data_IF_592813826476
#
_entry.id   IF_592813826476
#
_cell.length_a   1.000
_cell.length_b   1.000
_cell.length_c   1.000
_cell.angle_alpha   90.00
_cell.angle_beta   90.00
_cell.angle_gamma   90.00
#
_symmetry.space_group_name_H-M   'P 1'
#
loop_
_entity.id
_entity.type
_entity.pdbx_description
1 polymer ?
#
# COMPACT_ATOMS: atom_id res chain seq x y z
N UNK A 1 21.37 -15.19 -66.60
CA UNK A 1 20.13 -14.06 -66.37
C UNK A 1 20.25 -14.19 -64.80
N UNK A 2 20.11 -12.98 -64.30
CA UNK A 2 20.08 -12.95 -62.84
C UNK A 2 18.70 -13.26 -62.26
N UNK A 3 18.87 -13.61 -60.90
CA UNK A 3 17.01 -13.71 -60.00
C UNK A 3 16.46 -12.34 -59.91
N UNK A 4 15.18 -12.42 -60.35
CA UNK A 4 14.51 -11.26 -59.25
C UNK A 4 14.21 -11.02 -57.84
N UNK A 5 14.67 -10.09 -57.13
CA UNK A 5 14.03 -9.79 -56.09
C UNK A 5 14.08 -10.38 -54.85
N UNK A 6 15.33 -9.93 -54.28
CA UNK A 6 15.74 -9.62 -52.59
C UNK A 6 14.04 -9.11 -52.32
N UNK A 7 13.13 -9.98 -51.86
CA UNK A 7 12.06 -9.46 -51.18
C UNK A 7 12.79 -8.66 -49.73
N UNK A 8 13.03 -7.66 -48.75
CA UNK A 8 13.30 -7.60 -47.58
C UNK A 8 11.97 -7.63 -46.95
N UNK A 9 11.61 -8.31 -46.14
CA UNK A 9 10.80 -8.43 -45.65
C UNK A 9 10.72 -7.28 -44.33
N UNK A 10 9.92 -6.15 -44.17
CA UNK A 10 9.74 -5.10 -43.23
C UNK A 10 10.05 -5.85 -41.78
N UNK A 11 10.98 -5.47 -41.34
CA UNK A 11 11.04 -5.66 -39.48
C UNK A 11 9.70 -5.03 -39.33
N UNK A 12 8.81 -5.32 -38.91
CA UNK A 12 7.42 -4.67 -37.85
C UNK A 12 8.43 -4.52 -36.75
N UNK A 13 8.42 -3.22 -36.77
CA UNK A 13 8.50 -2.43 -35.71
C UNK A 13 7.57 -2.55 -34.62
N UNK A 14 7.84 -3.53 -33.83
CA UNK A 14 7.31 -3.61 -32.41
C UNK A 14 7.25 -2.52 -31.66
N UNK A 15 6.32 -1.54 -32.00
CA UNK A 15 6.04 -0.48 -30.72
C UNK A 15 6.02 -1.20 -29.45
N UNK A 16 7.40 -1.15 -28.54
CA UNK A 16 6.98 -1.23 -27.44
C UNK A 16 6.83 0.17 -26.51
N UNK A 17 5.41 0.40 -26.66
CA UNK A 17 5.03 1.09 -25.85
C UNK A 17 5.62 1.12 -24.32
N UNK A 18 5.51 2.44 -23.65
CA UNK A 18 6.15 2.00 -22.28
C UNK A 18 5.44 1.24 -21.24
N UNK A 19 6.36 0.30 -20.77
CA UNK A 19 5.47 -0.82 -20.26
C UNK A 19 4.90 -0.03 -18.90
N UNK A 20 3.72 -0.06 -18.69
CA UNK A 20 2.88 0.71 -17.75
C UNK A 20 2.78 -0.18 -16.22
N UNK A 21 3.53 -0.48 -15.30
CA UNK A 21 3.14 -0.97 -14.54
C UNK A 21 2.02 -0.56 -13.19
N UNK A 22 1.32 -1.39 -13.43
CA UNK A 22 0.00 -1.38 -12.55
C UNK A 22 0.33 -2.18 -11.40
N UNK A 23 0.84 -1.38 -10.55
CA UNK A 23 0.69 -2.26 -8.93
C UNK A 23 -0.62 -1.84 -8.12
N UNK A 24 -1.03 -2.94 -7.81
CA UNK A 24 -2.65 -3.04 -6.51
C UNK A 24 -1.61 -3.82 -5.78
N UNK A 25 -2.55 -2.99 -4.33
CA UNK A 25 -2.04 -3.68 -3.18
C UNK A 25 -0.46 -3.68 -2.67
N UNK A 26 -0.22 -2.09 -2.78
CA UNK A 26 1.22 -1.98 -2.03
C UNK A 26 0.82 -1.81 -0.43
N UNK A 27 0.11 -2.36 -0.26
CA UNK A 27 -0.62 -2.50 1.68
C UNK A 27 -0.85 -4.08 1.50
N UNK A 28 -0.64 -4.37 2.94
CA UNK A 28 -1.43 -5.73 2.90
C UNK A 28 -2.77 -6.17 2.97
N UNK A 29 -3.24 -7.48 2.44
CA UNK A 29 -4.71 -7.74 2.15
C UNK A 29 -5.74 -7.44 2.99
N UNK A 30 -6.59 -6.42 2.94
CA UNK A 30 -7.71 -7.03 3.95
C UNK A 30 -8.55 -8.25 3.79
N UNK A 31 -9.03 -8.53 5.30
CA UNK A 31 -9.84 -9.97 5.69
C UNK A 31 -10.90 -9.77 6.49
N UNK A 32 -12.38 -10.48 6.29
CA UNK A 32 -13.80 -10.40 6.98
C UNK A 32 -12.59 -11.32 8.48
N UNK A 33 -13.17 -10.90 9.47
CA UNK A 33 -13.48 -11.98 10.52
C UNK A 33 -14.36 -11.44 11.65
N UNK A 34 -14.83 -12.57 12.25
CA UNK A 34 -16.30 -12.44 13.51
C UNK A 34 -15.01 -12.16 14.58
N UNK A 35 -15.55 -11.44 15.49
CA UNK A 35 -15.24 -11.09 16.44
C UNK A 35 -16.37 -10.12 17.65
N UNK A 36 -15.94 -10.47 18.58
CA UNK A 36 -17.72 -10.36 19.14
C UNK A 36 -18.41 -10.28 18.45
N UNK A 37 -19.32 -11.63 17.92
CA UNK A 37 -20.42 -11.62 16.91
C UNK A 37 -20.36 -10.96 16.31
N UNK A 38 -19.65 -9.90 15.89
CA UNK A 38 -19.70 -8.74 14.72
C UNK A 38 -19.05 -8.94 13.47
N UNK A 39 -19.64 -8.96 12.37
CA UNK A 39 -18.58 -9.21 11.16
C UNK A 39 -17.46 -7.72 11.20
N UNK A 40 -16.42 -7.47 11.09
CA UNK A 40 -15.20 -6.95 11.05
C UNK A 40 -14.54 -6.99 9.55
N UNK A 41 -13.74 -5.96 9.17
CA UNK A 41 -12.93 -5.95 8.03
C UNK A 41 -11.99 -5.64 8.48
N UNK A 42 -10.68 -6.50 8.70
CA UNK A 42 -9.26 -6.22 9.06
C UNK A 42 -8.59 -5.92 8.12
N UNK A 43 -7.61 -5.11 8.94
CA UNK A 43 -6.51 -4.62 7.27
C UNK A 43 -5.31 -4.77 8.33
N UNK A 44 -3.65 -4.61 7.72
CA UNK A 44 -2.95 -4.59 8.23
C UNK A 44 -2.68 -2.78 8.02
N UNK A 45 -2.27 -2.48 9.24
CA UNK A 45 -1.94 -0.79 9.63
C UNK A 45 -0.57 -0.56 9.76
N UNK A 46 0.14 0.52 10.17
CA UNK A 46 0.82 1.45 10.32
C UNK A 46 0.32 2.68 11.04
N UNK A 47 0.56 2.93 11.94
CA UNK A 47 -0.20 4.58 12.71
C UNK A 47 1.02 5.43 12.33
N UNK A 48 2.10 4.91 12.70
CA UNK A 48 3.30 6.46 12.06
C UNK A 48 4.42 5.28 11.63
N UNK A 49 4.79 6.13 10.57
CA UNK A 49 5.89 5.74 9.85
C UNK A 49 7.47 6.00 10.36
N UNK A 50 8.57 5.20 10.57
CA UNK A 50 10.08 5.61 10.39
C UNK A 50 10.29 7.07 9.97
N UNK A 51 11.36 7.60 10.84
CA UNK A 51 11.54 8.79 9.93
C UNK A 51 11.62 9.96 10.87
N UNK A 52 11.83 11.45 10.70
CA UNK A 52 11.67 12.66 10.89
C UNK A 52 10.14 13.14 10.77
N UNK A 53 9.08 13.10 11.57
CA UNK A 53 7.85 13.81 11.68
C UNK A 53 7.11 14.82 12.27
N UNK A 54 6.53 15.55 11.45
CA UNK A 54 6.25 16.96 12.06
C UNK A 54 5.24 17.36 13.40
N UNK A 55 5.69 17.40 14.56
CA UNK A 55 4.86 17.19 15.49
C UNK A 55 4.17 18.54 15.97
N UNK A 56 3.39 18.86 16.50
CA UNK A 56 2.96 20.03 17.11
C UNK A 56 4.29 21.08 17.91
N UNK A 57 5.22 19.77 18.81
CA UNK A 57 6.00 21.29 19.13
C UNK A 57 7.48 21.13 18.32
N UNK A 58 7.53 20.87 16.92
CA UNK A 58 8.28 20.62 15.81
C UNK A 58 8.82 19.15 15.86
N UNK A 59 10.05 18.91 15.29
CA UNK A 59 10.02 17.71 14.32
C UNK A 59 10.26 16.76 15.13
N UNK A 60 10.26 15.62 15.48
CA UNK A 60 10.69 14.15 16.35
C UNK A 60 11.13 13.57 15.29
N UNK A 61 11.92 12.39 15.76
CA UNK A 61 12.41 11.47 14.99
C UNK A 61 11.88 10.18 15.45
N UNK A 62 11.39 8.87 14.79
CA UNK A 62 10.67 8.18 15.29
C UNK A 62 11.18 6.83 14.59
N UNK A 63 12.84 6.48 15.59
CA UNK A 63 13.46 5.40 15.37
C UNK A 63 12.75 4.00 14.52
N UNK A 64 12.81 3.67 13.96
CA UNK A 64 12.71 2.10 13.18
C UNK A 64 12.39 0.68 14.53
N UNK A 65 13.88 0.70 15.23
CA UNK A 65 13.74 0.01 15.92
C UNK A 65 12.70 0.15 17.36
N UNK A 66 12.41 1.34 18.01
CA UNK A 66 11.37 1.26 18.55
C UNK A 66 9.57 1.22 17.87
N UNK A 67 9.86 1.89 16.77
CA UNK A 67 8.18 1.37 15.63
C UNK A 67 8.06 0.02 15.75
N UNK A 68 9.03 -0.87 15.64
CA UNK A 68 8.61 -2.38 15.15
C UNK A 68 8.48 -2.65 16.87
N UNK A 69 9.05 -2.06 18.21
CA UNK A 69 8.67 -3.23 18.83
C UNK A 69 6.93 -3.45 19.59
N UNK A 70 6.09 -2.29 19.12
CA UNK A 70 4.69 -2.37 19.63
C UNK A 70 3.57 -2.78 18.62
N UNK A 71 3.80 -3.08 16.80
CA UNK A 71 3.48 -3.24 16.15
C UNK A 71 1.46 -4.32 16.37
N UNK A 72 1.84 -5.37 17.70
CA UNK A 72 0.81 -6.50 17.49
C UNK A 72 0.09 -5.73 18.97
N UNK A 73 0.56 -4.70 19.72
CA UNK A 73 0.22 -4.22 20.68
C UNK A 73 -1.31 -4.00 20.15
N UNK A 74 -1.47 -3.08 18.68
CA UNK A 74 -2.68 -2.31 18.22
C UNK A 74 -3.44 -3.95 17.51
N UNK A 75 -3.07 -4.82 17.47
CA UNK A 75 -4.21 -6.18 17.20
C UNK A 75 -5.50 -6.63 17.55
N UNK A 76 -6.32 -6.13 16.55
CA UNK A 76 -8.13 -6.51 17.31
C UNK A 76 -8.56 -4.76 17.80
N UNK A 77 -7.36 -3.54 17.88
CA UNK A 77 -8.33 -2.34 18.08
C UNK A 77 -9.12 -1.75 17.30
N UNK A 78 -10.39 -1.87 17.78
CA UNK A 78 -11.18 -1.23 17.03
C UNK A 78 -10.92 0.24 16.60
N UNK A 79 -11.08 0.49 15.17
CA UNK A 79 -10.75 1.83 14.19
C UNK A 79 -12.19 2.25 14.10
N UNK A 80 -12.88 2.98 14.86
CA UNK A 80 -13.73 4.11 14.34
C UNK A 80 -13.17 4.65 13.28
N UNK A 81 -14.71 4.94 12.48
CA UNK A 81 -14.71 5.44 11.14
C UNK A 81 -15.76 7.11 11.65
N UNK A 82 -14.42 8.04 12.19
CA UNK A 82 -14.89 9.50 13.00
C UNK A 82 -14.56 9.30 13.98
N UNK A 83 -14.71 10.57 14.60
CA UNK A 83 -14.95 11.07 15.89
C UNK A 83 -15.57 10.29 17.06
N UNK A 84 -15.96 9.51 17.92
CA UNK A 84 -16.94 9.02 18.73
C UNK A 84 -17.73 10.31 18.98
N UNK A 85 -19.24 10.15 18.63
CA UNK A 85 -20.17 11.46 18.94
C UNK A 85 -20.75 11.52 19.78
N UNK A 86 -21.09 10.02 20.64
CA UNK A 86 -21.36 9.78 21.25
C UNK A 86 -20.76 9.47 22.68
N UNK A 87 -20.66 10.40 24.30
CA UNK A 87 -20.27 10.97 25.16
C UNK A 87 -18.70 11.56 25.39
N UNK A 88 -17.62 12.03 24.18
CA UNK A 88 -17.01 12.64 23.57
C UNK A 88 -17.02 13.93 22.90
N UNK A 89 -18.37 13.88 22.27
CA UNK A 89 -18.48 14.67 21.03
C UNK A 89 -18.35 15.76 20.41
#
# INVERSE_FOLDING_TARGET
MPNPTEAKVPKSDLFLGPMCRITANLAGRTRYALLNERQHLVAPITLIVPGVLNGSQGALYYPPEEVKNSVAAWNYMPLVVYHPKLNGM
#
